data_IF_694786293362
#
_entry.id   IF_694786293362
#
_cell.length_a   1.000
_cell.length_b   1.000
_cell.length_c   1.000
_cell.angle_alpha   90.00
_cell.angle_beta   90.00
_cell.angle_gamma   90.00
#
_symmetry.space_group_name_H-M   'P 1'
#
loop_
_entity.id
_entity.type
_entity.pdbx_description
1 polymer ?
#
# COMPACT_ATOMS: atom_id res chain seq x y z
N UNK A 1 -40.26 36.82 46.77
CA UNK A 1 -38.44 36.61 46.30
C UNK A 1 -38.29 36.04 45.80
N UNK A 2 -37.58 36.92 44.58
CA UNK A 2 -37.44 37.37 43.00
C UNK A 2 -35.72 36.92 43.07
N UNK A 3 -35.23 35.87 42.43
CA UNK A 3 -34.44 35.14 42.00
C UNK A 3 -34.21 36.11 40.67
N UNK A 4 -33.03 36.93 40.51
CA UNK A 4 -33.03 36.87 39.12
C UNK A 4 -31.56 35.87 38.42
N UNK A 5 -32.17 35.96 37.50
CA UNK A 5 -30.98 34.93 37.03
C UNK A 5 -30.19 35.96 35.78
N UNK A 6 -28.86 36.06 36.09
CA UNK A 6 -27.79 36.58 35.53
C UNK A 6 -27.31 36.03 34.34
N UNK A 7 -27.27 36.28 33.01
CA UNK A 7 -27.04 35.93 31.77
C UNK A 7 -25.66 36.18 31.41
N UNK A 8 -24.76 35.21 31.74
CA UNK A 8 -22.82 35.07 30.59
C UNK A 8 -23.06 34.99 29.53
N UNK A 9 -23.03 36.21 29.02
CA UNK A 9 -22.88 35.89 27.84
C UNK A 9 -21.00 35.99 27.39
N UNK A 10 -20.79 34.20 26.35
CA UNK A 10 -19.49 34.03 26.54
C UNK A 10 -19.20 34.50 25.17
N UNK A 11 -18.62 35.31 24.77
CA UNK A 11 -18.13 36.20 23.36
C UNK A 11 -17.30 35.06 22.91
N UNK A 12 -17.82 34.26 21.78
CA UNK A 12 -17.18 33.45 20.78
C UNK A 12 -16.41 34.16 20.03
N UNK A 13 -15.42 34.31 20.37
CA UNK A 13 -14.35 34.71 19.43
C UNK A 13 -13.60 33.97 18.49
N UNK A 14 -14.16 34.73 16.81
CA UNK A 14 -14.10 34.11 15.46
C UNK A 14 -12.40 34.38 15.26
N UNK A 15 -11.59 33.00 15.30
CA UNK A 15 -10.42 33.28 14.78
C UNK A 15 -10.40 33.16 13.20
N UNK A 16 -10.28 34.18 12.81
CA UNK A 16 -10.10 34.42 11.36
C UNK A 16 -8.36 34.22 10.98
N UNK A 17 -8.92 33.00 9.84
CA UNK A 17 -7.76 32.22 9.47
C UNK A 17 -7.19 33.35 8.66
N UNK A 18 -6.37 33.80 9.14
CA UNK A 18 -4.85 34.85 8.45
C UNK A 18 -4.67 33.90 7.55
N UNK A 19 -4.87 33.76 5.88
CA UNK A 19 -4.27 33.70 5.11
C UNK A 19 -2.63 34.00 4.70
N UNK A 20 -2.12 33.47 5.48
CA UNK A 20 -0.95 33.50 5.13
C UNK A 20 -0.19 33.60 3.49
N UNK A 21 -0.35 34.68 2.83
CA UNK A 21 0.30 34.73 1.04
C UNK A 21 1.50 33.59 1.17
N UNK A 22 1.34 32.59 0.62
CA UNK A 22 2.71 31.96 -0.42
C UNK A 22 3.05 32.77 -0.71
N UNK A 23 4.50 33.52 -0.18
CA UNK A 23 5.39 33.96 -0.89
C UNK A 23 5.40 33.09 -2.73
N UNK A 24 5.61 33.97 -3.83
CA UNK A 24 6.07 33.74 -5.18
C UNK A 24 6.99 32.88 -5.04
N UNK A 25 7.06 31.33 -5.11
CA UNK A 25 8.11 30.46 -5.96
C UNK A 25 9.21 30.97 -6.98
N UNK A 26 9.90 31.02 -6.70
CA UNK A 26 11.12 31.46 -8.02
C UNK A 26 11.09 30.13 -9.00
N UNK A 27 10.96 30.91 -10.31
CA UNK A 27 10.57 30.04 -11.40
C UNK A 27 11.87 28.95 -11.39
N UNK A 28 11.75 27.63 -10.93
CA UNK A 28 13.08 26.37 -11.03
C UNK A 28 13.29 26.55 -12.21
N UNK A 29 14.64 27.04 -12.17
CA UNK A 29 15.41 27.01 -13.46
C UNK A 29 14.91 25.13 -14.47
N UNK A 30 14.40 25.64 -15.87
CA UNK A 30 14.31 24.30 -16.32
C UNK A 30 15.91 23.85 -16.59
N UNK A 31 16.58 23.85 -15.58
CA UNK A 31 17.79 22.60 -16.58
C UNK A 31 17.34 21.40 -17.13
N UNK A 32 18.05 21.84 -18.75
CA UNK A 32 17.71 21.26 -19.67
C UNK A 32 17.68 19.50 -19.82
N UNK A 33 16.28 18.62 -19.66
CA UNK A 33 16.27 17.23 -19.16
C UNK A 33 17.06 16.72 -20.23
N UNK A 34 18.24 16.12 -20.20
CA UNK A 34 19.41 15.44 -21.57
C UNK A 34 18.47 14.73 -22.21
N UNK A 35 18.22 14.95 -23.31
CA UNK A 35 17.59 13.88 -24.63
C UNK A 35 18.19 12.85 -24.69
N UNK A 36 18.19 11.66 -24.24
CA UNK A 36 18.01 10.28 -24.43
C UNK A 36 17.41 9.82 -23.06
N UNK A 37 16.02 9.81 -23.00
CA UNK A 37 15.36 8.41 -21.72
C UNK A 37 16.15 7.37 -22.62
N UNK A 38 16.86 6.27 -21.84
CA UNK A 38 16.91 4.98 -21.98
C UNK A 38 15.80 4.27 -22.86
N UNK A 39 15.88 3.47 -24.09
CA UNK A 39 14.74 2.98 -24.81
C UNK A 39 14.21 2.44 -23.16
N UNK A 40 12.32 2.65 -23.45
CA UNK A 40 11.63 2.26 -22.36
C UNK A 40 12.20 0.70 -22.19
N UNK A 41 12.21 0.03 -21.11
CA UNK A 41 12.26 -1.16 -21.07
C UNK A 41 10.46 -1.44 -21.50
N UNK A 42 10.52 -2.51 -22.34
CA UNK A 42 9.26 -3.08 -22.61
C UNK A 42 8.58 -4.12 -21.12
N UNK A 43 7.26 -3.78 -20.72
CA UNK A 43 6.71 -4.51 -19.67
C UNK A 43 7.37 -6.35 -20.26
N UNK A 44 7.67 -7.33 -19.67
CA UNK A 44 8.08 -7.96 -19.31
C UNK A 44 6.81 -9.06 -19.61
N UNK A 45 6.08 -9.56 -21.10
CA UNK A 45 4.80 -10.43 -20.77
C UNK A 45 4.81 -11.22 -19.50
N UNK A 46 3.50 -11.42 -18.72
CA UNK A 46 3.11 -11.96 -17.70
C UNK A 46 3.81 -11.47 -15.93
N UNK A 47 4.77 -10.08 -15.73
CA UNK A 47 5.68 -9.87 -14.99
C UNK A 47 5.25 -8.29 -14.99
N UNK A 48 4.76 -8.15 -13.97
CA UNK A 48 4.62 -6.73 -13.75
C UNK A 48 3.10 -6.38 -13.63
N UNK A 49 2.25 -7.18 -14.08
CA UNK A 49 0.94 -6.57 -14.84
C UNK A 49 -0.16 -7.37 -14.12
N UNK A 50 -1.13 -6.76 -13.58
CA UNK A 50 -2.39 -7.63 -13.39
C UNK A 50 -2.81 -8.70 -14.54
N UNK A 51 -2.76 -10.06 -13.46
CA UNK A 51 -3.65 -11.03 -14.79
C UNK A 51 -4.73 -11.51 -15.14
N UNK A 52 -5.10 -10.52 -14.22
CA UNK A 52 -7.39 -10.41 -14.35
C UNK A 52 -7.60 -11.58 -13.17
N UNK A 53 -6.99 -12.53 -13.22
CA UNK A 53 -7.42 -13.67 -12.06
C UNK A 53 -8.28 -13.15 -10.61
N UNK A 54 -8.56 -14.09 -9.95
CA UNK A 54 -8.89 -13.97 -8.51
C UNK A 54 -7.79 -13.72 -7.35
N UNK A 55 -6.52 -14.63 -7.95
CA UNK A 55 -5.77 -14.76 -7.28
C UNK A 55 -4.63 -13.44 -6.85
N UNK A 56 -4.08 -13.40 -5.73
CA UNK A 56 -2.61 -12.56 -6.00
C UNK A 56 -1.60 -12.41 -7.07
N UNK A 57 -1.02 -11.11 -7.29
CA UNK A 57 -0.05 -11.28 -8.33
C UNK A 57 0.90 -12.25 -8.27
N UNK A 58 1.73 -13.45 -8.94
CA UNK A 58 2.87 -13.82 -8.68
C UNK A 58 3.88 -12.92 -8.28
N UNK A 59 4.59 -13.75 -7.04
CA UNK A 59 5.44 -12.52 -6.31
C UNK A 59 6.72 -13.11 -6.92
N UNK A 60 7.50 -12.13 -7.15
CA UNK A 60 8.88 -12.08 -7.46
C UNK A 60 10.11 -11.80 -6.33
N UNK A 61 9.75 -11.76 -4.93
CA UNK A 61 10.63 -11.08 -4.40
C UNK A 61 10.74 -12.85 -2.83
N UNK A 62 11.49 -12.51 -2.24
CA UNK A 62 11.62 -13.20 -1.06
C UNK A 62 10.22 -12.75 -0.06
N UNK A 63 10.24 -11.39 -0.14
CA UNK A 63 9.05 -10.93 0.47
C UNK A 63 7.34 -11.20 0.25
N UNK A 64 7.51 -11.10 -0.96
CA UNK A 64 6.36 -11.43 -1.66
C UNK A 64 5.65 -12.71 -1.59
N UNK A 65 7.15 -13.93 -1.87
CA UNK A 65 6.87 -15.48 -1.73
C UNK A 65 6.48 -15.59 0.01
N UNK A 66 7.29 -15.21 0.78
CA UNK A 66 6.44 -15.06 2.86
C UNK A 66 5.03 -14.50 2.57
N UNK A 67 5.03 -13.57 2.11
CA UNK A 67 3.80 -13.24 2.05
C UNK A 67 2.33 -13.79 1.54
N UNK A 68 2.92 -14.51 0.32
CA UNK A 68 1.97 -15.40 -0.17
C UNK A 68 1.38 -16.78 0.78
N UNK A 69 2.70 -17.18 0.91
CA UNK A 69 3.00 -18.41 1.45
C UNK A 69 1.99 -18.46 3.59
N UNK A 70 2.50 -17.14 3.86
CA UNK A 70 1.05 -16.79 4.87
C UNK A 70 -0.10 -16.75 4.62
N UNK A 71 -0.61 -15.87 3.10
CA UNK A 71 -1.71 -16.01 2.80
C UNK A 71 -2.53 -17.55 2.61
N UNK A 72 -2.04 -17.97 1.51
CA UNK A 72 -2.25 -19.16 0.97
C UNK A 72 -2.11 -20.58 1.73
N UNK A 73 -1.28 -20.40 2.47
CA UNK A 73 -0.79 -21.94 3.94
C UNK A 73 -1.09 -21.52 4.95
N UNK A 74 -1.47 -20.65 5.39
CA UNK A 74 -2.08 -20.38 6.69
C UNK A 74 -3.20 -19.44 7.15
N UNK A 75 -3.15 -18.40 6.58
CA UNK A 75 -4.72 -17.75 6.32
C UNK A 75 -6.17 -18.31 5.33
N UNK A 76 -5.63 -18.60 4.45
CA UNK A 76 -7.08 -19.40 3.80
C UNK A 76 -7.15 -20.63 4.21
N UNK A 77 -6.35 -21.65 4.59
CA UNK A 77 -7.21 -22.79 5.01
C UNK A 77 -7.61 -22.29 6.28
N UNK A 78 -6.98 -21.26 7.45
CA UNK A 78 -7.97 -21.39 8.70
C UNK A 78 -8.90 -20.77 8.84
N UNK A 79 -9.42 -19.79 7.52
CA UNK A 79 -10.47 -18.68 7.68
C UNK A 79 -11.28 -20.12 6.41
N UNK A 80 -10.94 -20.90 6.31
CA UNK A 80 -12.13 -22.05 5.36
C UNK A 80 -12.46 -22.56 6.86
N UNK A 81 -11.58 -23.40 7.64
CA UNK A 81 -11.90 -24.24 8.36
C UNK A 81 -13.34 -22.96 9.33
N UNK A 82 -12.49 -21.96 9.96
CA UNK A 82 -13.48 -21.57 10.99
C UNK A 82 -15.09 -21.25 9.97
N UNK A 83 -14.99 -20.93 8.83
CA UNK A 83 -16.42 -20.26 8.03
C UNK A 83 -17.17 -21.88 7.95
N UNK A 84 -16.55 -22.81 7.52
CA UNK A 84 -17.28 -24.32 7.50
C UNK A 84 -17.91 -24.38 8.80
N UNK A 85 -16.91 -24.01 9.97
CA UNK A 85 -17.30 -24.76 11.10
C UNK A 85 -18.73 -23.66 11.30
N UNK A 86 -18.67 -22.83 11.49
CA UNK A 86 -19.63 -21.25 11.94
C UNK A 86 -20.74 -21.98 10.90
N UNK A 87 -20.69 -22.27 9.77
CA UNK A 87 -21.74 -22.36 8.81
C UNK A 87 -22.72 -23.90 9.35
N UNK A 88 -21.69 -24.69 10.10
CA UNK A 88 -22.63 -26.08 10.43
C UNK A 88 -23.13 -25.37 11.60
N UNK A 89 -22.56 -24.56 12.53
CA UNK A 89 -23.12 -24.42 13.93
C UNK A 89 -24.71 -23.48 13.64
N UNK A 90 -24.82 -22.74 13.04
CA UNK A 90 -25.72 -22.09 11.95
C UNK A 90 -27.12 -22.92 11.65
N UNK A 91 -26.03 -23.31 10.86
CA UNK A 91 -27.53 -24.66 10.14
C UNK A 91 -27.58 -25.93 11.12
N UNK A 92 -27.36 -26.36 12.17
CA UNK A 92 -27.57 -27.15 13.53
C UNK A 92 -28.13 -26.17 13.97
N UNK A 93 -28.15 -25.00 14.30
CA UNK A 93 -29.37 -23.97 15.50
C UNK A 93 -30.34 -23.72 14.67
N UNK A 94 -30.40 -23.37 13.06
CA UNK A 94 -31.67 -23.50 12.53
C UNK A 94 -32.39 -24.77 12.30
N UNK A 95 -31.85 -26.05 12.32
CA UNK A 95 -32.56 -26.99 12.18
C UNK A 95 -33.23 -27.53 13.15
N UNK A 96 -32.08 -27.64 14.05
CA UNK A 96 -32.26 -28.72 15.78
C UNK A 96 -33.39 -27.40 16.64
N UNK A 97 -33.46 -26.08 16.48
CA UNK A 97 -34.14 -25.22 17.34
C UNK A 97 -35.17 -24.64 16.60
N UNK A 98 -36.18 -25.00 15.49
CA UNK A 98 -36.76 -24.41 14.49
C UNK A 98 -38.12 -24.57 15.40
N UNK A 99 -39.61 -23.95 15.23
CA UNK A 99 -40.14 -23.58 16.09
C UNK A 99 -41.35 -25.06 15.94
N UNK A 100 -41.15 -25.64 14.82
CA UNK A 100 -41.71 -26.79 14.94
C UNK A 100 -41.04 -28.36 16.02
N UNK A 101 -39.54 -27.95 15.78
CA UNK A 101 -38.78 -29.22 17.02
C UNK A 101 -38.72 -28.97 18.25
N UNK A 102 -39.31 -27.21 18.22
CA UNK A 102 -38.78 -26.94 20.07
C UNK A 102 -39.69 -26.09 19.98
N UNK A 103 -40.90 -26.46 20.31
CA UNK A 103 -41.91 -25.74 21.30
C UNK A 103 -42.15 -24.83 22.07
N UNK A 104 -41.46 -25.10 23.08
CA UNK A 104 -41.03 -24.59 24.81
C UNK A 104 -39.70 -24.62 24.57
N UNK A 105 -38.76 -23.62 24.44
CA UNK A 105 -37.43 -22.81 24.56
C UNK A 105 -36.86 -23.24 25.71
N UNK A 106 -35.72 -23.60 26.01
CA UNK A 106 -35.08 -23.60 27.12
C UNK A 106 -34.70 -22.19 27.90
N UNK A 107 -35.03 -22.14 29.27
CA UNK A 107 -34.54 -20.98 29.93
C UNK A 107 -32.95 -20.93 30.02
N UNK A 108 -32.23 -22.42 30.36
CA UNK A 108 -31.18 -22.23 30.14
C UNK A 108 -29.92 -21.61 29.37
N UNK A 109 -29.92 -20.28 29.40
CA UNK A 109 -28.72 -19.03 28.74
C UNK A 109 -27.05 -18.99 28.87
N UNK A 110 -26.97 -19.98 30.03
CA UNK A 110 -25.56 -19.53 29.95
C UNK A 110 -24.95 -21.07 30.35
N UNK A 111 -23.53 -20.95 30.64
CA UNK A 111 -22.56 -22.35 30.37
C UNK A 111 -21.37 -21.61 30.24
N UNK A 112 -20.58 -21.68 31.36
CA UNK A 112 -19.37 -21.03 31.78
C UNK A 112 -18.07 -21.91 31.00
N UNK A 113 -18.35 -23.17 30.57
CA UNK A 113 -17.68 -24.00 30.45
C UNK A 113 -17.38 -23.45 28.85
N UNK A 114 -18.48 -23.70 28.23
CA UNK A 114 -18.24 -23.03 26.65
C UNK A 114 -18.13 -21.40 26.36
N UNK A 115 -18.30 -21.18 27.07
CA UNK A 115 -18.05 -19.31 27.05
C UNK A 115 -16.34 -19.15 27.62
N UNK A 116 -15.66 -19.85 28.21
CA UNK A 116 -14.18 -20.18 28.51
C UNK A 116 -13.98 -20.59 27.29
N UNK A 117 -14.59 -21.52 26.39
CA UNK A 117 -14.03 -22.18 25.54
C UNK A 117 -13.74 -21.22 24.05
N UNK A 118 -14.31 -20.27 24.00
CA UNK A 118 -14.92 -19.53 23.01
C UNK A 118 -14.27 -18.14 22.68
N UNK A 119 -14.36 -17.94 24.39
CA UNK A 119 -12.81 -16.98 24.33
C UNK A 119 -11.52 -17.51 24.09
N UNK A 120 -11.19 -18.47 25.09
CA UNK A 120 -9.81 -18.62 24.76
C UNK A 120 -9.38 -19.37 23.39
N UNK A 121 -9.73 -20.13 22.78
CA UNK A 121 -9.50 -21.00 22.09
C UNK A 121 -9.38 -19.76 20.76
N UNK A 122 -10.17 -18.86 20.26
CA UNK A 122 -9.36 -18.00 18.90
C UNK A 122 -8.51 -17.14 19.37
N UNK A 123 -8.26 -16.59 21.02
CA UNK A 123 -7.42 -16.05 21.83
C UNK A 123 -5.87 -16.61 21.31
N UNK A 124 -5.90 -18.39 21.42
CA UNK A 124 -4.91 -19.01 21.19
C UNK A 124 -4.50 -18.84 19.12
N UNK A 125 -5.43 -19.60 18.56
CA UNK A 125 -5.46 -18.74 17.24
C UNK A 125 -4.83 -17.55 16.72
N UNK A 126 -5.29 -16.27 17.37
CA UNK A 126 -4.51 -15.56 16.98
C UNK A 126 -3.13 -15.76 17.70
N UNK A 127 -2.34 -16.14 18.87
CA UNK A 127 -1.15 -16.07 19.17
C UNK A 127 -0.63 -17.05 18.26
N UNK A 128 -1.11 -18.19 17.65
CA UNK A 128 -0.33 -19.29 16.61
C UNK A 128 0.08 -18.38 15.49
N UNK A 129 -1.02 -17.28 14.82
CA UNK A 129 -1.00 -16.52 13.37
C UNK A 129 0.25 -15.34 14.31
N UNK A 130 0.34 -14.75 14.64
CA UNK A 130 1.10 -13.74 15.59
C UNK A 130 2.45 -13.95 15.19
N UNK A 131 2.54 -15.34 15.48
CA UNK A 131 4.15 -16.07 15.20
C UNK A 131 5.05 -15.59 13.92
N UNK A 132 4.41 -16.36 12.29
CA UNK A 132 5.00 -15.58 11.26
C UNK A 132 4.31 -14.43 10.78
N UNK A 133 3.39 -13.65 11.37
CA UNK A 133 3.23 -12.59 10.74
C UNK A 133 3.80 -11.67 11.31
N UNK A 134 4.65 -11.45 12.96
CA UNK A 134 5.32 -10.47 13.18
C UNK A 134 6.61 -11.08 12.52
N UNK A 135 7.05 -11.91 12.24
CA UNK A 135 8.41 -12.13 11.49
C UNK A 135 8.14 -11.71 10.23
N UNK A 136 7.35 -11.52 9.24
CA UNK A 136 7.26 -11.05 7.77
C UNK A 136 7.06 -9.52 8.21
N UNK A 137 6.09 -8.88 9.19
CA UNK A 137 6.16 -7.72 9.11
C UNK A 137 7.89 -6.84 9.67
N UNK A 138 8.66 -7.81 10.37
CA UNK A 138 9.62 -7.03 10.63
C UNK A 138 10.52 -7.20 9.40
N UNK A 139 11.09 -8.41 8.35
CA UNK A 139 11.30 -8.71 7.05
C UNK A 139 10.95 -7.30 6.16
N UNK A 140 9.70 -6.88 6.51
CA UNK A 140 8.87 -5.97 5.67
C UNK A 140 9.88 -4.69 5.69
N UNK A 141 9.55 -3.90 7.47
CA UNK A 141 9.88 -2.72 7.29
C UNK A 141 11.29 -2.61 8.22
N UNK A 142 12.27 -3.63 8.27
CA UNK A 142 13.48 -3.57 8.87
C UNK A 142 14.56 -4.36 7.83
N UNK A 143 14.64 -3.06 6.73
CA UNK A 143 15.50 -3.91 5.60
C UNK A 143 17.01 -4.24 6.56
N UNK A 144 17.96 -4.87 5.74
CA UNK A 144 19.20 -4.81 6.09
C UNK A 144 19.77 -3.84 5.50
N UNK A 145 21.21 -3.04 5.37
CA UNK A 145 21.31 -2.09 4.40
C UNK A 145 21.04 -2.14 3.06
N UNK A 146 20.72 -0.87 3.25
CA UNK A 146 20.00 -0.96 2.00
C UNK A 146 21.12 -0.48 1.07
N UNK A 147 20.90 -0.51 -0.64
CA UNK A 147 22.29 -0.39 -1.92
C UNK A 147 21.46 1.34 -2.50
N UNK A 148 20.44 1.16 -2.60
CA UNK A 148 19.24 2.11 -2.53
C UNK A 148 18.42 2.73 -1.58
N UNK A 149 18.22 4.08 -1.69
CA UNK A 149 17.25 4.76 -0.78
C UNK A 149 16.44 5.34 -1.72
N UNK A 150 15.32 5.25 -1.86
CA UNK A 150 13.62 6.09 -2.77
C UNK A 150 13.08 6.57 -1.42
N UNK A 151 12.42 8.12 -1.85
CA UNK A 151 11.65 8.69 -0.80
C UNK A 151 10.60 8.68 -1.89
N UNK A 152 9.33 8.35 -1.61
CA UNK A 152 8.03 8.67 -2.26
C UNK A 152 7.45 9.34 -1.48
N UNK A 153 6.79 10.55 -2.04
CA UNK A 153 5.69 11.44 -1.55
C UNK A 153 4.06 11.24 -2.27
N UNK A 154 3.16 11.58 -1.46
CA UNK A 154 2.03 10.86 -2.49
C UNK A 154 1.10 12.57 -1.81
N UNK A 155 0.88 12.72 -3.19
CA UNK A 155 0.28 14.17 -3.36
C UNK A 155 -1.26 13.70 -4.03
N UNK A 156 -2.58 14.73 -4.31
CA UNK A 156 -3.74 14.63 -5.16
C UNK A 156 -2.95 15.05 -6.25
N UNK A 157 -2.84 14.19 -7.43
CA UNK A 157 -3.26 12.94 -7.39
C UNK A 157 -2.48 12.37 -8.43
N UNK A 158 -0.73 12.38 -7.48
CA UNK A 158 0.24 11.78 -8.39
C UNK A 158 1.38 11.81 -7.02
N UNK A 159 2.66 10.74 -8.13
CA UNK A 159 3.79 10.89 -6.60
C UNK A 159 4.93 11.26 -7.02
N UNK A 160 5.59 12.09 -5.85
CA UNK A 160 6.94 12.73 -6.56
C UNK A 160 7.82 11.54 -5.58
N UNK A 161 8.82 11.40 -6.39
CA UNK A 161 9.74 10.87 -6.56
C UNK A 161 11.22 11.69 -5.97
N UNK A 162 12.26 10.81 -4.82
CA UNK A 162 13.40 11.64 -4.67
C UNK A 162 14.67 10.75 -4.65
N UNK A 163 15.40 10.67 -4.55
CA UNK A 163 16.70 9.72 -4.89
C UNK A 163 17.54 10.61 -3.79
N UNK A 164 17.84 10.09 -2.58
CA UNK A 164 18.69 11.32 -1.82
C UNK A 164 19.71 10.90 -1.62
N UNK A 165 19.70 9.53 -1.92
CA UNK A 165 21.75 8.92 -2.12
C UNK A 165 22.52 9.23 -3.43
N UNK A 166 21.95 9.37 -4.65
CA UNK A 166 22.10 9.70 -5.72
C UNK A 166 22.56 11.19 -6.35
N UNK A 167 22.23 12.22 -5.13
CA UNK A 167 22.29 13.67 -5.29
C UNK A 167 21.28 14.25 -5.58
N UNK A 168 20.14 13.74 -4.44
CA UNK A 168 18.76 14.22 -3.65
C UNK A 168 18.05 14.77 -5.66
N UNK A 169 17.73 14.47 -6.70
CA UNK A 169 17.48 15.13 -8.23
C UNK A 169 15.86 14.37 -6.81
N UNK A 170 15.13 14.79 -8.40
CA UNK A 170 13.40 14.75 -7.91
C UNK A 170 12.75 14.85 -9.16
N UNK A 171 11.63 14.11 -9.24
CA UNK A 171 10.82 14.42 -10.28
C UNK A 171 9.25 13.60 -10.02
N UNK A 172 8.17 13.81 -10.71
CA UNK A 172 6.95 13.85 -11.08
C UNK A 172 6.32 12.48 -11.27
N UNK A 173 6.11 11.74 -10.87
CA UNK A 173 5.31 9.74 -12.33
C UNK A 173 3.65 10.11 -11.75
N UNK A 174 2.88 10.93 -13.07
CA UNK A 174 1.54 11.22 -13.55
C UNK A 174 1.30 10.28 -14.38
N UNK A 175 0.03 9.58 -14.12
CA UNK A 175 -0.45 8.45 -14.87
C UNK A 175 -0.74 9.29 -16.50
N UNK A 176 -0.50 8.28 -17.45
CA UNK A 176 -0.25 9.05 -18.55
C UNK A 176 -1.92 9.02 -19.19
N UNK A 177 -2.54 9.94 -19.82
CA UNK A 177 -3.83 9.37 -20.48
C UNK A 177 -4.15 8.68 -21.67
N UNK A 178 -5.09 8.44 -21.42
CA UNK A 178 -5.66 7.20 -22.74
C UNK A 178 -4.66 7.32 -23.66
N UNK A 179 -4.71 8.50 -24.99
CA UNK A 179 -4.31 8.85 -26.15
C UNK A 179 -2.58 9.07 -25.80
N UNK A 180 -1.98 9.25 -24.87
CA UNK A 180 -0.26 9.09 -24.53
C UNK A 180 -0.20 8.06 -24.51
N UNK A 181 -0.73 7.00 -23.89
CA UNK A 181 -0.46 5.79 -23.81
C UNK A 181 -0.90 4.81 -24.98
N UNK A 182 -2.26 5.31 -25.79
CA UNK A 182 -2.14 4.54 -26.98
C UNK A 182 -0.90 4.98 -28.03
N UNK A 183 -0.38 6.21 -27.91
CA UNK A 183 1.18 6.48 -28.66
C UNK A 183 1.84 6.53 -28.04
N UNK A 184 2.06 5.71 -26.91
CA UNK A 184 3.75 4.84 -26.71
C UNK A 184 3.39 3.54 -26.61
N UNK A 185 1.86 3.12 -27.62
CA UNK A 185 2.36 1.64 -27.30
C UNK A 185 1.82 0.91 -25.65
N UNK A 186 1.07 1.48 -25.14
CA UNK A 186 1.48 1.16 -23.16
C UNK A 186 0.09 0.48 -22.89
N UNK A 187 -0.01 -0.38 -22.15
CA UNK A 187 -1.65 0.02 -21.64
C UNK A 187 -1.82 1.40 -21.18
N UNK A 188 -3.50 1.42 -21.44
CA UNK A 188 -4.67 2.43 -20.58
C UNK A 188 -4.27 1.99 -19.50
N UNK A 189 -4.55 3.22 -18.64
CA UNK A 189 -4.17 3.15 -17.29
C UNK A 189 -3.49 2.59 -16.36
N UNK A 190 -2.22 2.68 -16.64
CA UNK A 190 -1.23 1.76 -15.84
C UNK A 190 0.24 2.32 -16.36
N UNK A 191 0.47 3.22 -16.87
CA UNK A 191 1.56 4.35 -17.51
C UNK A 191 1.67 5.20 -17.21
N UNK A 192 2.59 5.57 -16.78
CA UNK A 192 3.32 7.10 -16.38
C UNK A 192 4.33 7.85 -17.06
N UNK A 193 4.66 9.05 -17.03
CA UNK A 193 5.54 9.84 -17.38
C UNK A 193 6.73 9.58 -17.22
N UNK A 194 7.19 9.13 -15.91
CA UNK A 194 8.33 8.95 -15.48
C UNK A 194 8.09 8.02 -14.12
N UNK A 195 8.93 6.95 -14.71
CA UNK A 195 9.07 5.92 -13.72
C UNK A 195 10.22 5.60 -13.08
N UNK A 196 9.94 5.47 -11.60
CA UNK A 196 10.82 4.82 -10.36
C UNK A 196 12.03 3.43 -11.00
N UNK A 197 13.20 3.82 -11.15
CA UNK A 197 14.12 2.78 -11.83
C UNK A 197 14.72 2.04 -10.64
N UNK A 198 14.95 0.98 -10.92
CA UNK A 198 15.63 0.10 -9.59
C UNK A 198 16.49 -0.94 -10.47
N UNK A 199 17.88 -1.64 -9.61
CA UNK A 199 18.91 -2.09 -10.42
C UNK A 199 18.14 -3.69 -9.63
N UNK A 200 18.17 -4.77 -10.47
CA UNK A 200 17.59 -6.23 -10.09
C UNK A 200 18.31 -6.81 -8.97
N UNK A 201 17.81 -7.40 -7.89
CA UNK A 201 18.77 -7.64 -6.90
C UNK A 201 19.22 -6.91 -6.13
N UNK A 202 19.17 -5.25 -5.84
CA UNK A 202 19.33 -4.19 -5.12
C UNK A 202 18.48 -4.38 -4.22
N UNK A 203 18.56 -3.91 -2.58
CA UNK A 203 18.23 -3.94 -1.66
C UNK A 203 17.58 -2.93 -1.20
N UNK A 204 16.42 -2.31 -1.81
CA UNK A 204 15.79 -0.79 -2.01
C UNK A 204 14.99 -0.92 -0.70
N UNK A 205 15.19 0.48 -0.21
CA UNK A 205 14.45 1.32 1.03
C UNK A 205 13.64 2.40 0.26
N UNK A 206 12.47 2.21 0.48
CA UNK A 206 11.37 3.14 0.13
C UNK A 206 11.00 3.88 1.39
N UNK A 207 11.38 5.50 1.69
CA UNK A 207 10.92 6.16 2.73
C UNK A 207 9.77 7.06 1.83
N UNK A 208 8.44 6.43 2.79
CA UNK A 208 6.69 7.08 1.91
C UNK A 208 6.37 7.92 2.84
N UNK A 209 5.74 9.11 2.40
CA UNK A 209 5.22 10.31 3.11
C UNK A 209 4.12 10.78 2.33
N UNK A 210 3.87 11.83 3.53
CA UNK A 210 2.52 12.53 1.59
C UNK A 210 2.65 14.37 2.38
N UNK A 211 2.51 15.04 1.20
CA UNK A 211 2.30 16.35 1.24
C UNK A 211 1.04 17.13 2.06
N UNK A 212 -0.14 15.95 1.69
CA UNK A 212 -1.16 16.62 1.91
C UNK A 212 -2.19 15.57 2.66
N UNK A 213 -3.04 14.31 1.78
CA UNK A 213 -3.60 13.34 2.45
C UNK A 213 -2.77 12.28 3.21
N UNK A 214 -3.79 11.17 3.68
CA UNK A 214 -2.99 9.47 3.68
C UNK A 214 -3.38 8.95 2.33
N UNK A 215 -1.95 8.47 1.38
CA UNK A 215 -1.65 7.43 0.45
C UNK A 215 -1.56 5.97 0.69
N UNK A 216 -1.38 5.46 0.30
CA UNK A 216 -0.28 4.21 0.07
C UNK A 216 0.20 3.56 -0.40
N UNK A 217 1.42 3.46 -0.74
CA UNK A 217 2.39 2.62 -1.94
C UNK A 217 2.69 1.22 -1.60
N UNK A 218 2.30 0.69 -2.76
CA UNK A 218 1.96 -0.34 -2.95
C UNK A 218 1.76 -0.68 -4.14
N UNK A 219 3.20 -1.87 -4.63
CA UNK A 219 3.27 -2.73 -5.98
C UNK A 219 3.24 -4.19 -5.34
N UNK A 220 2.69 -4.77 -6.28
CA UNK A 220 1.49 -5.97 -5.47
C UNK A 220 2.42 -7.39 -6.01
N UNK A 221 3.39 -7.43 -6.69
CA UNK A 221 4.22 -8.26 -7.28
C UNK A 221 5.34 -8.16 -5.97
N UNK A 222 6.28 -7.48 -5.83
CA UNK A 222 7.45 -6.90 -5.43
C UNK A 222 6.68 -7.11 -3.40
N UNK A 223 5.51 -7.41 -2.75
CA UNK A 223 5.20 -7.26 -1.89
C UNK A 223 5.22 -6.17 -0.91
N UNK A 224 4.43 -6.09 0.15
CA UNK A 224 5.04 -5.15 0.78
C UNK A 224 3.98 -3.88 0.45
N UNK A 225 3.48 -3.18 1.58
CA UNK A 225 2.06 -1.79 1.25
C UNK A 225 2.51 -0.96 2.50
N UNK A 226 2.46 -0.01 2.41
CA UNK A 226 2.90 1.06 3.58
C UNK A 226 2.20 2.24 2.95
N UNK A 227 1.75 3.00 4.24
CA UNK A 227 1.15 4.14 3.76
C UNK A 227 1.92 5.14 3.91
N UNK A 228 1.70 6.14 3.47
CA UNK A 228 2.43 7.43 3.04
C UNK A 228 1.35 8.38 3.88
N UNK A 229 1.51 8.91 5.13
CA UNK A 229 1.17 10.01 6.11
C UNK A 229 1.79 11.31 5.97
N UNK A 230 1.19 11.96 6.01
CA UNK A 230 1.74 13.57 6.09
C UNK A 230 2.31 13.59 7.52
N UNK A 231 3.52 14.15 8.08
CA UNK A 231 4.38 14.52 8.70
C UNK A 231 5.31 13.04 9.33
N UNK A 232 4.70 12.05 8.70
CA UNK A 232 5.13 10.67 9.07
C UNK A 232 6.36 10.42 8.27
N UNK A 233 7.33 9.81 8.49
CA UNK A 233 8.27 8.97 7.07
C UNK A 233 8.21 7.41 7.83
N UNK A 234 7.46 6.81 7.28
CA UNK A 234 7.28 5.48 6.91
C UNK A 234 8.65 4.75 5.96
N UNK A 235 8.34 3.98 6.38
CA UNK A 235 10.13 2.54 5.39
C UNK A 235 9.56 1.47 4.83
N UNK A 236 9.66 0.58 3.50
CA UNK A 236 9.22 -0.34 3.24
C UNK A 236 10.26 -0.76 2.25
N UNK A 237 10.70 -2.39 2.23
CA UNK A 237 11.75 -3.05 1.42
C UNK A 237 11.37 -3.56 0.34
N UNK A 238 11.85 -3.20 -0.54
CA UNK A 238 11.61 -3.70 -1.96
C UNK A 238 12.87 -4.43 -2.22
N UNK A 239 12.82 -5.82 -3.80
CA UNK A 239 14.08 -6.11 -3.97
C UNK A 239 13.35 -6.46 -5.20
N UNK A 240 13.53 -6.60 -6.44
CA UNK A 240 13.33 -7.01 -7.72
C UNK A 240 14.20 -7.92 -8.00
N UNK A 241 13.78 -9.38 -7.84
CA UNK A 241 14.67 -10.82 -8.52
C UNK A 241 14.65 -10.96 -9.81
N UNK A 242 13.82 -10.42 -10.59
CA UNK A 242 13.42 -10.47 -11.66
C UNK A 242 13.43 -9.16 -12.99
N UNK A 243 14.17 -8.63 -13.79
CA UNK A 243 13.62 -7.61 -14.83
C UNK A 243 12.65 -7.66 -15.28
N UNK A 244 11.69 -6.42 -15.32
CA UNK A 244 10.62 -6.09 -16.13
C UNK A 244 10.18 -4.64 -15.16
N UNK A 245 8.83 -4.48 -16.14
CA UNK A 245 7.87 -3.05 -15.56
C UNK A 245 7.10 -3.62 -14.40
N UNK A 246 6.94 -3.19 -13.15
CA UNK A 246 6.34 -3.20 -11.85
C UNK A 246 5.02 -2.43 -11.90
N UNK A 247 4.09 -2.78 -11.88
CA UNK A 247 2.46 -1.84 -11.57
C UNK A 247 2.47 -1.30 -9.92
N UNK A 248 2.66 -0.28 -10.04
CA UNK A 248 2.29 -0.42 -8.38
C UNK A 248 0.85 1.20 -8.11
N UNK A 249 0.47 1.16 -7.18
CA UNK A 249 -1.00 1.93 -6.91
C UNK A 249 -0.85 2.46 -5.67
N UNK A 250 -1.64 3.48 -6.01
CA UNK A 250 -2.48 4.18 -4.55
C UNK A 250 -3.76 2.63 -4.06
N UNK A 251 -2.82 2.91 -2.98
CA UNK A 251 -4.09 1.78 -1.96
C UNK A 251 -4.43 2.18 -0.59
N UNK A 252 -4.80 3.16 -0.41
CA UNK A 252 -5.72 4.01 0.81
C UNK A 252 -6.27 5.01 -0.41
N UNK A 253 -7.52 5.22 0.10
CA UNK A 253 -8.38 6.12 -0.57
C UNK A 253 -8.12 7.87 -0.69
N UNK A 254 -7.67 8.37 -1.22
CA UNK A 254 -7.19 9.42 -0.67
C UNK A 254 -7.78 10.80 -1.74
N UNK A 255 -8.63 10.34 -2.60
CA UNK A 255 -9.86 11.36 -3.17
C UNK A 255 -10.42 11.06 -4.51
N UNK A 256 -10.66 11.84 -5.07
CA UNK A 256 -11.34 12.16 -6.60
C UNK A 256 -10.64 11.30 -7.17
N UNK A 257 -9.50 11.12 -7.64
CA UNK A 257 -8.80 10.65 -8.78
C UNK A 257 -8.04 9.55 -8.10
N UNK A 258 -8.28 8.87 -6.82
CA UNK A 258 -7.33 8.02 -6.23
C UNK A 258 -7.00 6.83 -6.89
N UNK A 259 -7.92 6.58 -7.63
CA UNK A 259 -7.94 5.25 -9.12
C UNK A 259 -6.61 5.64 -9.96
N UNK A 260 -7.03 7.16 -10.42
CA UNK A 260 -6.06 7.71 -11.19
C UNK A 260 -3.96 7.56 -10.85
N UNK A 261 -4.29 7.34 -9.36
CA UNK A 261 -2.73 7.56 -8.98
C UNK A 261 -2.04 6.47 -9.46
N UNK A 262 -1.48 6.06 -10.21
CA UNK A 262 -0.52 4.92 -10.42
C UNK A 262 0.74 5.00 -10.73
N UNK A 263 1.97 4.52 -10.32
CA UNK A 263 3.30 5.09 -10.79
C UNK A 263 3.65 2.58 -11.31
N UNK A 264 5.08 3.17 -11.80
CA UNK A 264 5.62 2.01 -12.27
C UNK A 264 6.78 1.90 -11.89
N UNK A 265 7.64 0.98 -11.64
CA UNK A 265 9.00 0.44 -10.91
C UNK A 265 9.47 -0.27 -11.96
N UNK A 266 10.61 0.20 -12.61
CA UNK A 266 11.59 -0.50 -13.81
C UNK A 266 12.32 -1.34 -13.09
N UNK A 267 12.50 -2.32 -12.83
CA UNK A 267 14.16 -3.46 -12.48
C UNK A 267 15.13 -3.43 -13.77
N UNK A 268 15.83 -2.64 -14.04
CA UNK A 268 16.93 -3.35 -14.70
C UNK A 268 18.12 -4.42 -14.06
N UNK A 269 18.54 -5.24 -15.50
CA UNK A 269 19.32 -6.00 -15.49
C UNK A 269 20.66 -5.51 -14.42
N UNK A 270 21.86 -6.06 -13.81
CA UNK A 270 22.74 -5.16 -13.30
C UNK A 270 23.71 -4.78 -14.52
N UNK A 271 23.81 -5.87 -15.59
CA UNK A 271 24.94 -5.45 -16.97
C UNK A 271 24.20 -4.29 -17.75
N UNK A 272 23.07 -3.92 -17.33
CA UNK A 272 22.25 -2.51 -18.43
C UNK A 272 22.01 -1.19 -17.71
N UNK A 273 22.26 -1.60 -15.94
CA UNK A 273 21.85 -0.61 -15.48
C UNK A 273 22.74 0.66 -15.48
N UNK A 274 22.49 1.56 -16.06
CA UNK A 274 23.36 3.32 -16.65
C UNK A 274 24.34 3.41 -15.29
N UNK A 275 23.42 3.39 -14.18
CA UNK A 275 24.01 4.57 -12.82
C UNK A 275 22.84 5.47 -13.07
N UNK A 276 22.35 5.80 -11.77
CA UNK A 276 21.47 7.39 -12.47
C UNK A 276 22.65 8.24 -11.97
N UNK A 277 23.94 7.95 -11.58
CA UNK A 277 24.75 8.62 -11.95
C UNK A 277 25.62 9.29 -13.52
N UNK A 278 25.36 8.49 -14.30
CA UNK A 278 25.02 8.24 -15.87
C UNK A 278 24.52 9.44 -16.02
N UNK A 279 23.72 9.06 -15.81
CA UNK A 279 21.95 10.00 -16.79
C UNK A 279 22.12 11.28 -16.19
N UNK A 280 22.83 11.58 -14.98
CA UNK A 280 22.48 13.13 -14.73
C UNK A 280 23.82 14.21 -15.10
N UNK A 281 24.87 13.32 -16.08
CA UNK A 281 26.20 14.08 -16.65
C UNK A 281 26.29 13.71 -17.99
N UNK A 282 25.07 13.32 -18.60
CA UNK A 282 25.05 13.60 -20.42
C UNK A 282 23.50 14.03 -20.70
#
# INVERSE_FOLDING_TARGET
MIISAGAMGASVRSFAQEAVAAAPVPPVATTDVPAAVPALQAATPGIGQPTGGWDLQTPVTDIAVEAHNMVYNVLNPLMFVVTVFVLILLAWTMFRYRAGANPVPSKSSHNTVIEVIWTVVPALILVVIAFPSFRLLANQYDPPKADITIKAIGHQWYWEYEYPDQGGFTFDSVMLTNEEAAARGTPKLLDVDNRVVVPVGATVKILTTAADVIHSFWVPRLGGKIDAIPGRQNRLRIEAAVPGVYEGLCAEFCGLEHSAMRFEVVAHDPGTWPGLAEETTR
#
